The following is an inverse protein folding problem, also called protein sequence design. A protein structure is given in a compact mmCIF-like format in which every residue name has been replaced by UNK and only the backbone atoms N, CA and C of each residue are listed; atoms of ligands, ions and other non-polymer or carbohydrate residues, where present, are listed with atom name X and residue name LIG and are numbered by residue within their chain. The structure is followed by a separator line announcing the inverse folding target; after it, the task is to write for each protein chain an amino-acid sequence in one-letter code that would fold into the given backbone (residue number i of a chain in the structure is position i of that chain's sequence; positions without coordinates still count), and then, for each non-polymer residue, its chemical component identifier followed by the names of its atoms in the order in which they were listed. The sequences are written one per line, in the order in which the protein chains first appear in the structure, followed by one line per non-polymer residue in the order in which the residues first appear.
data_IF_775140122205
#
_entry.id   IF_775140122205
#
_cell.length_a   1.000
_cell.length_b   1.000
_cell.length_c   1.000
_cell.angle_alpha   90.00
_cell.angle_beta   90.00
_cell.angle_gamma   90.00
#
_symmetry.space_group_name_H-M   'P 1'
#
loop_
_entity.id
_entity.type
_entity.pdbx_description
1 polymer ?
#
# COMPACT_ATOMS: atom_id res chain seq x y z
N UNK A 1 -7.60 6.72 -20.92
CA UNK A 1 -6.24 7.66 -19.89
C UNK A 1 -5.25 8.25 -21.88
N UNK A 2 -4.98 7.29 -22.65
CA UNK A 2 -4.33 7.52 -23.07
C UNK A 2 -4.79 8.68 -24.65
N UNK A 3 -6.00 8.73 -24.79
CA UNK A 3 -6.83 9.53 -25.61
C UNK A 3 -6.90 11.02 -24.75
N UNK A 4 -7.13 10.87 -23.71
CA UNK A 4 -7.03 12.71 -23.09
C UNK A 4 -5.47 12.73 -22.56
N UNK A 5 -4.70 12.35 -22.81
CA UNK A 5 -3.02 13.03 -22.90
C UNK A 5 -2.71 13.49 -24.18
N UNK A 6 -3.28 12.66 -25.19
CA UNK A 6 -3.45 13.23 -26.45
C UNK A 6 -3.86 14.24 -26.93
N UNK A 7 -5.03 14.41 -26.35
CA UNK A 7 -5.78 15.57 -26.33
C UNK A 7 -5.01 16.71 -25.83
N UNK A 8 -4.71 16.60 -24.63
CA UNK A 8 -3.83 17.80 -23.61
C UNK A 8 -2.70 18.38 -24.74
N UNK A 9 -2.05 17.33 -25.28
CA UNK A 9 -0.72 17.94 -25.92
C UNK A 9 -1.17 17.93 -27.48
N UNK A 10 -1.97 17.85 -28.12
CA UNK A 10 -2.67 18.67 -29.24
C UNK A 10 -2.66 20.33 -28.35
N UNK A 11 -3.45 20.14 -27.54
CA UNK A 11 -4.08 21.72 -27.46
C UNK A 11 -2.63 22.36 -26.90
N UNK A 12 -1.73 21.98 -26.26
CA UNK A 12 -0.98 22.66 -25.85
C UNK A 12 0.21 22.66 -27.22
N UNK A 13 0.25 21.91 -28.51
CA UNK A 13 0.81 22.23 -29.11
C UNK A 13 2.36 21.69 -29.17
N UNK A 14 2.38 20.34 -27.70
CA UNK A 14 3.44 19.77 -27.26
C UNK A 14 2.96 18.52 -27.09
N UNK A 15 3.58 17.26 -28.00
CA UNK A 15 3.16 15.73 -27.71
C UNK A 15 3.30 15.59 -26.02
N UNK A 16 2.50 14.45 -25.54
CA UNK A 16 2.79 14.38 -24.24
C UNK A 16 2.79 12.66 -24.34
N UNK A 17 3.43 12.00 -23.90
CA UNK A 17 4.14 10.52 -23.61
C UNK A 17 3.94 10.13 -22.60
N UNK A 18 3.78 8.81 -22.36
CA UNK A 18 3.42 8.42 -21.16
C UNK A 18 4.43 6.73 -21.35
N UNK A 19 5.20 7.02 -20.17
CA UNK A 19 5.91 5.98 -20.25
C UNK A 19 6.15 5.25 -18.73
N UNK A 20 5.83 3.73 -18.90
CA UNK A 20 6.37 2.56 -17.40
C UNK A 20 7.82 2.50 -17.41
N UNK A 21 8.36 2.79 -16.46
CA UNK A 21 9.51 2.30 -16.07
C UNK A 21 9.50 1.82 -14.34
N UNK A 22 10.25 0.56 -14.47
CA UNK A 22 10.11 0.52 -12.86
C UNK A 22 11.10 1.25 -11.95
N UNK A 23 10.61 2.11 -11.44
CA UNK A 23 10.92 3.00 -10.23
C UNK A 23 11.14 2.59 -8.99
N UNK A 24 12.32 2.63 -8.51
CA UNK A 24 12.58 2.00 -7.04
C UNK A 24 11.64 3.00 -5.78
N UNK A 25 11.82 2.79 -4.60
CA UNK A 25 10.22 3.51 -3.60
C UNK A 25 11.03 4.71 -3.40
N UNK A 26 12.34 4.74 -3.77
CA UNK A 26 13.17 6.00 -3.19
C UNK A 26 13.14 6.92 -4.70
N UNK A 27 12.55 6.63 -5.68
CA UNK A 27 12.15 7.80 -6.62
C UNK A 27 10.12 8.15 -5.86
N UNK A 28 9.92 9.28 -6.42
CA UNK A 28 8.28 9.75 -6.69
C UNK A 28 7.87 8.75 -7.72
N UNK A 29 6.72 8.16 -7.40
CA UNK A 29 5.92 7.90 -8.02
C UNK A 29 5.24 7.67 -10.15
N UNK A 30 5.69 9.15 -10.21
CA UNK A 30 6.03 9.70 -11.34
C UNK A 30 6.90 10.91 -11.49
N UNK A 31 7.05 10.94 -12.55
CA UNK A 31 8.15 12.20 -13.19
C UNK A 31 7.34 12.88 -14.32
N UNK A 32 6.92 14.27 -14.15
CA UNK A 32 7.35 15.08 -15.73
C UNK A 32 8.83 15.31 -15.95
N UNK A 33 9.19 15.11 -17.10
CA UNK A 33 10.14 15.58 -17.89
C UNK A 33 10.10 16.00 -19.22
N UNK A 34 10.19 17.20 -19.29
CA UNK A 34 9.98 18.48 -20.20
C UNK A 34 11.07 18.28 -21.20
N UNK A 35 11.67 17.63 -22.53
CA UNK A 35 12.09 17.86 -23.56
C UNK A 35 11.74 18.77 -24.71
N UNK A 36 12.88 18.93 -25.11
CA UNK A 36 12.91 19.81 -25.97
C UNK A 36 12.16 19.03 -27.77
N UNK A 37 10.52 19.75 -27.64
CA UNK A 37 9.52 19.34 -28.55
C UNK A 37 8.64 18.05 -28.35
N UNK A 38 8.81 17.62 -26.79
CA UNK A 38 8.02 16.75 -26.27
C UNK A 38 8.11 16.83 -24.78
N UNK A 39 6.68 16.45 -23.69
CA UNK A 39 6.77 16.01 -22.43
C UNK A 39 6.63 14.65 -22.22
N UNK A 40 7.31 14.40 -21.31
CA UNK A 40 7.28 12.67 -21.24
C UNK A 40 6.87 12.54 -19.52
N UNK A 41 5.91 11.69 -19.09
CA UNK A 41 5.52 11.39 -17.79
C UNK A 41 6.05 9.93 -17.71
N UNK A 42 6.54 10.15 -16.86
CA UNK A 42 7.36 8.60 -16.41
C UNK A 42 6.70 8.18 -15.29
N UNK A 43 6.66 6.81 -15.50
CA UNK A 43 5.54 6.18 -13.73
C UNK A 43 6.18 4.60 -13.50
N UNK A 44 6.00 4.66 -12.84
CA UNK A 44 6.37 3.29 -11.89
C UNK A 44 5.52 2.24 -12.31
N UNK A 45 5.91 1.53 -13.23
CA UNK A 45 5.65 0.37 -13.64
C UNK A 45 5.09 -0.75 -13.14
N UNK A 46 5.06 -0.70 -11.52
CA UNK A 46 4.41 -1.61 -10.57
C UNK A 46 3.42 -1.01 -10.46
N UNK A 47 3.06 0.18 -10.33
CA UNK A 47 1.82 0.90 -9.94
C UNK A 47 0.67 -0.01 -10.07
N UNK A 48 -0.45 0.02 -9.14
CA UNK A 48 -2.08 -0.56 -9.77
C UNK A 48 -2.68 0.42 -10.48
N UNK A 49 -3.39 -0.08 -10.99
CA UNK A 49 -4.34 0.58 -11.87
C UNK A 49 -4.45 1.64 -11.91
N UNK A 50 -5.37 2.45 -10.82
CA UNK A 50 -6.16 2.89 -9.99
C UNK A 50 -5.23 4.02 -9.65
N UNK A 51 -3.84 3.62 -9.25
CA UNK A 51 -3.03 4.60 -8.62
C UNK A 51 -1.56 4.70 -9.92
N UNK A 52 -1.63 4.24 -11.00
CA UNK A 52 -0.93 4.93 -12.13
C UNK A 52 -1.66 5.73 -12.67
N UNK A 53 -3.13 5.69 -12.85
CA UNK A 53 -3.74 6.93 -13.28
C UNK A 53 -3.89 8.25 -12.79
N UNK A 54 -3.81 7.94 -11.21
CA UNK A 54 -3.76 9.29 -10.59
C UNK A 54 -2.58 9.39 -10.79
N UNK A 55 -0.97 9.27 -10.34
CA UNK A 55 0.01 9.79 -10.72
C UNK A 55 0.22 10.75 -11.92
N UNK A 56 -0.90 9.42 -13.47
CA UNK A 56 -0.84 10.50 -14.25
C UNK A 56 -1.54 11.92 -14.39
N UNK A 57 -2.18 12.04 -13.54
CA UNK A 57 -3.45 12.68 -13.25
C UNK A 57 -2.61 13.94 -12.66
N UNK A 58 -1.99 13.75 -11.50
CA UNK A 58 -1.26 14.15 -10.77
C UNK A 58 0.02 14.92 -11.98
N UNK A 59 1.14 13.99 -12.67
CA UNK A 59 1.58 14.88 -13.54
C UNK A 59 1.11 16.08 -14.81
N UNK A 60 -0.32 15.15 -15.28
CA UNK A 60 -0.61 16.28 -16.01
C UNK A 60 -1.74 17.77 -15.15
N UNK A 61 -2.04 17.60 -13.58
CA UNK A 61 -2.02 19.26 -13.05
C UNK A 61 -0.97 19.65 -13.14
N UNK A 62 0.57 19.31 -12.99
CA UNK A 62 1.89 20.40 -12.99
C UNK A 62 1.40 20.99 -14.11
N UNK A 63 1.47 20.52 -15.77
CA UNK A 63 1.59 20.56 -16.94
C UNK A 63 0.29 21.81 -16.71
N UNK A 64 -0.93 21.57 -16.14
CA UNK A 64 -2.07 22.40 -16.61
C UNK A 64 -1.49 23.80 -15.55
N UNK A 65 -1.27 23.48 -14.84
CA UNK A 65 -1.22 24.44 -13.78
C UNK A 65 0.00 25.51 -13.69
N UNK A 66 0.96 25.08 -14.98
CA UNK A 66 1.93 25.58 -15.00
C UNK A 66 3.42 25.50 -14.01
N UNK A 67 3.50 24.16 -13.45
CA UNK A 67 3.96 23.83 -11.67
C UNK A 67 5.46 23.77 -12.64
N UNK A 68 6.52 24.01 -12.13
CA UNK A 68 7.79 23.53 -12.23
C UNK A 68 7.77 22.25 -11.90
N UNK A 69 6.99 20.80 -12.59
CA UNK A 69 7.05 19.65 -12.07
C UNK A 69 8.67 19.40 -11.80
N UNK A 70 9.19 19.23 -10.62
CA UNK A 70 10.77 19.11 -10.32
C UNK A 70 10.84 17.59 -10.05
N UNK A 71 11.30 17.51 -11.37
CA UNK A 71 11.57 15.85 -11.68
C UNK A 71 12.58 15.05 -10.68
N UNK A 72 13.29 16.12 -9.98
CA UNK A 72 14.62 15.93 -9.26
C UNK A 72 15.46 16.48 -8.36
N UNK A 73 14.60 18.11 -8.22
CA UNK A 73 15.16 18.83 -6.94
C UNK A 73 14.34 18.77 -5.62
N UNK A 74 15.37 18.68 -4.74
CA UNK A 74 14.58 17.97 -3.06
C UNK A 74 13.76 19.44 -2.23
N UNK A 75 13.68 20.67 -3.36
CA UNK A 75 12.80 21.42 -2.54
C UNK A 75 11.33 22.08 -3.64
N UNK A 76 10.43 21.02 -3.95
CA UNK A 76 9.03 21.34 -4.34
C UNK A 76 8.32 21.74 -3.22
N UNK A 77 7.94 22.84 -3.75
CA UNK A 77 7.30 23.64 -3.06
C UNK A 77 5.43 22.81 -2.10
N UNK A 78 5.48 22.52 -1.14
CA UNK A 78 4.46 21.67 -0.30
C UNK A 78 3.07 21.95 -0.73
N UNK A 79 2.73 23.29 -1.38
CA UNK A 79 1.59 24.09 -1.18
C UNK A 79 1.16 23.46 -2.68
N UNK A 80 2.03 24.24 -3.89
CA UNK A 80 2.25 23.30 -5.07
C UNK A 80 1.88 22.08 -5.54
N UNK A 81 2.68 21.02 -5.31
CA UNK A 81 2.17 19.49 -4.52
C UNK A 81 0.85 19.55 -4.29
N UNK A 82 0.53 19.85 -3.03
CA UNK A 82 -1.13 19.92 -2.69
C UNK A 82 -2.10 20.13 -3.57
N UNK A 83 -1.81 21.73 -4.57
CA UNK A 83 -2.52 22.56 -5.60
C UNK A 83 -3.00 21.04 -6.94
N UNK A 84 -1.84 20.17 -6.96
CA UNK A 84 -1.26 19.54 -8.07
C UNK A 84 -2.11 18.18 -7.81
N UNK A 85 -2.53 17.62 -6.48
CA UNK A 85 -2.90 16.53 -5.98
C UNK A 85 -4.72 16.92 -6.03
N UNK A 86 -4.98 18.44 -5.71
CA UNK A 86 -6.40 18.76 -5.66
C UNK A 86 -7.22 18.39 -7.26
N UNK A 87 -6.45 18.91 -7.89
CA UNK A 87 -6.43 19.10 -9.35
C UNK A 87 -6.72 17.91 -10.07
N UNK A 88 -5.52 17.07 -9.93
CA UNK A 88 -5.89 15.42 -9.97
C UNK A 88 -7.23 14.57 -9.49
N UNK A 89 -7.44 14.69 -8.35
CA UNK A 89 -8.27 14.18 -7.75
C UNK A 89 -9.89 15.08 -8.67
N UNK A 90 -9.63 16.76 -8.75
CA UNK A 90 -10.81 16.85 -10.02
C UNK A 90 -10.96 16.16 -11.23
N UNK A 91 -9.69 16.13 -11.78
CA UNK A 91 -9.90 15.59 -13.37
C UNK A 91 -10.05 13.74 -13.21
N UNK A 92 -9.96 13.92 -12.02
CA UNK A 92 -9.99 11.93 -11.66
C UNK A 92 -11.35 11.51 -11.80
N UNK A 93 -12.43 12.78 -11.24
CA UNK A 93 -13.65 12.79 -11.02
C UNK A 93 -14.48 12.77 -12.18
N UNK A 94 -13.87 14.14 -12.96
CA UNK A 94 -14.35 14.64 -14.31
C UNK A 94 -14.33 13.24 -15.28
N UNK A 95 -13.09 12.71 -15.33
CA UNK A 95 -12.81 11.25 -16.37
C UNK A 95 -13.77 10.18 -15.95
N UNK A 96 -14.01 9.94 -14.76
CA UNK A 96 -15.24 8.90 -14.01
C UNK A 96 -16.53 9.24 -14.47
N UNK A 97 -16.83 10.67 -14.37
CA UNK A 97 -18.28 11.33 -15.21
C UNK A 97 -18.57 11.32 -15.92
N UNK A 98 -17.63 11.41 -17.26
CA UNK A 98 -17.63 10.93 -18.40
C UNK A 98 -17.67 9.85 -18.99
N UNK A 99 -16.57 8.96 -18.70
CA UNK A 99 -17.13 7.61 -18.39
C UNK A 99 -18.34 6.74 -18.41
N UNK A 100 -18.91 7.30 -17.02
CA UNK A 100 -20.74 7.10 -17.14
C UNK A 100 -21.76 7.45 -17.68
N UNK A 101 -20.92 9.11 -18.48
CA UNK A 101 -21.97 9.23 -19.05
C UNK A 101 -21.71 8.48 -21.05
N UNK A 102 -21.09 8.27 -21.18
CA UNK A 102 -20.52 7.40 -22.32
C UNK A 102 -21.46 5.93 -22.28
N UNK A 103 -21.78 5.71 -21.15
CA UNK A 103 -22.21 3.97 -20.90
C UNK A 103 -24.03 4.04 -21.06
N UNK A 104 -24.47 5.14 -21.19
CA UNK A 104 -25.76 5.37 -21.25
C UNK A 104 -26.54 5.59 -22.75
N UNK A 105 -26.78 4.63 -23.76
CA UNK A 105 -27.97 5.44 -24.60
C UNK A 105 -28.81 5.55 -23.97
N UNK A 106 -29.46 6.85 -24.63
CA UNK A 106 -31.40 7.56 -24.83
C UNK A 106 -32.14 6.90 -24.62
N UNK A 107 -32.63 5.97 -24.07
CA UNK A 107 -34.13 6.00 -23.51
C UNK A 107 -34.55 6.81 -22.15
N UNK A 108 -35.14 7.94 -22.63
CA UNK A 108 -36.10 8.58 -21.67
C UNK A 108 -37.03 7.54 -20.88
N UNK A 109 -36.22 6.89 -19.67
CA UNK A 109 -38.39 6.41 -18.90
C UNK A 109 -37.98 6.77 -17.51
N UNK A 110 -38.52 7.83 -17.63
CA UNK A 110 -39.31 8.45 -16.56
C UNK A 110 -40.57 7.59 -15.98
N UNK A 111 -40.25 6.55 -15.68
CA UNK A 111 -41.30 5.72 -15.43
C UNK A 111 -41.55 4.56 -14.38
N UNK A 112 -39.92 4.24 -13.51
CA UNK A 112 -39.74 3.19 -13.13
C UNK A 112 -38.59 3.55 -11.88
N UNK A 113 -38.86 4.84 -11.33
CA UNK A 113 -38.67 5.31 -9.82
C UNK A 113 -39.43 4.79 -8.95
N UNK A 114 -40.43 4.11 -9.28
CA UNK A 114 -41.32 3.80 -7.81
C UNK A 114 -41.18 2.12 -8.11
N UNK A 115 -40.09 1.41 -7.00
CA UNK A 115 -40.09 -0.02 -6.85
C UNK A 115 -38.79 -0.37 -6.94
N UNK A 116 -37.66 -0.01 -6.76
CA UNK A 116 -37.10 -0.37 -6.02
C UNK A 116 -36.39 -0.90 -4.66
N UNK A 117 -36.67 -2.17 -3.84
CA UNK A 117 -37.01 -1.91 -2.28
C UNK A 117 -35.50 -1.52 -1.84
N UNK A 118 -35.82 -0.09 -0.60
CA UNK A 118 -34.81 0.34 0.53
C UNK A 118 -34.16 -0.76 0.79
N UNK A 119 -34.27 -2.02 0.99
CA UNK A 119 -33.58 -2.92 1.51
C UNK A 119 -32.33 -3.00 0.77
N UNK A 120 -32.12 -3.32 -0.72
CA UNK A 120 -30.91 -3.67 -1.56
C UNK A 120 -30.47 -2.20 -1.69
N UNK A 121 -30.95 -1.47 -1.42
CA UNK A 121 -30.00 -0.16 -1.18
C UNK A 121 -29.25 -0.05 -0.11
N UNK A 122 -29.79 -0.05 1.09
CA UNK A 122 -29.40 -0.47 2.04
C UNK A 122 -28.12 -1.17 2.21
N UNK A 123 -28.65 -2.43 1.77
CA UNK A 123 -26.83 -3.34 2.10
C UNK A 123 -25.98 -2.96 1.02
N UNK A 124 -26.08 -2.76 -0.15
CA UNK A 124 -24.90 -2.20 -0.60
C UNK A 124 -24.34 -1.03 -0.28
N UNK A 125 -25.07 0.40 0.67
CA UNK A 125 -24.41 0.89 1.13
C UNK A 125 -23.72 0.56 2.05
N UNK A 126 -24.58 -0.33 2.93
CA UNK A 126 -23.43 -0.89 4.71
C UNK A 126 -22.05 -1.59 4.00
N UNK A 127 -22.34 -2.33 2.74
CA UNK A 127 -20.98 -3.25 2.26
C UNK A 127 -20.12 -2.11 1.62
N UNK A 128 -20.46 -1.19 1.17
CA UNK A 128 -19.33 -0.09 0.80
C UNK A 128 -18.85 1.13 1.89
N UNK A 129 -19.61 1.44 2.93
CA UNK A 129 -19.07 1.46 4.30
C UNK A 129 -18.14 1.28 5.04
N UNK A 130 -18.61 -0.37 4.79
CA UNK A 130 -17.75 -1.50 5.79
C UNK A 130 -16.17 -1.87 4.84
N UNK A 131 -16.27 -1.35 3.75
CA UNK A 131 -14.99 -1.69 3.07
C UNK A 131 -14.44 -0.24 3.47
N UNK A 132 -15.33 0.89 2.86
CA UNK A 132 -14.58 2.35 3.39
C UNK A 132 -13.75 2.54 5.26
N UNK A 133 -14.39 1.20 6.25
CA UNK A 133 -13.69 1.27 7.13
C UNK A 133 -12.47 0.79 7.37
N UNK A 134 -12.63 -0.63 6.83
CA UNK A 134 -11.48 -1.54 6.40
C UNK A 134 -10.38 -0.90 5.37
N UNK A 135 -10.59 -0.36 4.56
CA UNK A 135 -9.66 0.88 4.15
C UNK A 135 -8.92 1.81 5.06
N UNK A 136 -9.73 2.33 5.55
CA UNK A 136 -9.04 3.44 6.42
C UNK A 136 -8.50 2.54 7.84
N UNK A 137 -8.94 1.54 8.21
CA UNK A 137 -7.93 0.79 9.38
C UNK A 137 -6.58 0.35 8.67
N UNK A 138 -7.02 -0.05 7.70
CA UNK A 138 -5.28 -0.52 6.87
C UNK A 138 -4.53 0.92 6.47
N UNK A 139 -4.89 1.82 6.18
CA UNK A 139 -3.72 3.22 6.12
C UNK A 139 -3.68 3.51 7.46
N UNK A 140 -4.24 3.67 8.46
CA UNK A 140 -3.89 3.52 10.16
C UNK A 140 -2.38 2.72 10.31
N UNK A 141 -2.46 1.27 9.48
CA UNK A 141 -1.87 0.43 10.24
C UNK A 141 -0.56 0.59 9.44
N UNK A 142 -0.40 0.76 7.87
CA UNK A 142 0.58 1.14 7.34
C UNK A 142 1.11 2.58 7.53
N UNK A 143 0.41 3.58 8.10
CA UNK A 143 1.08 4.74 8.58
C UNK A 143 1.53 4.66 9.79
N UNK A 144 1.01 4.12 10.79
CA UNK A 144 1.89 3.51 12.13
C UNK A 144 2.93 2.74 11.71
N UNK A 145 2.92 1.79 11.11
CA UNK A 145 4.24 0.45 10.63
C UNK A 145 5.28 1.38 9.99
N UNK A 146 5.07 2.91 9.64
CA UNK A 146 5.79 3.71 8.71
C UNK A 146 5.52 5.18 8.61
N UNK A 147 6.13 5.33 10.10
CA UNK A 147 5.74 6.72 10.87
C UNK A 147 6.90 7.86 10.01
N UNK A 148 8.37 7.59 9.74
CA UNK A 148 9.22 8.32 8.99
C UNK A 148 8.83 8.32 7.46
N UNK A 149 7.98 7.98 7.45
CA UNK A 149 7.63 7.75 5.47
C UNK A 149 6.67 9.05 4.97
N UNK A 150 7.07 9.67 4.42
CA UNK A 150 6.47 10.83 3.78
C UNK A 150 5.20 10.61 2.59
N UNK A 151 4.02 10.18 3.16
CA UNK A 151 2.93 10.20 2.06
C UNK A 151 2.54 11.30 1.95
N UNK A 152 2.62 11.87 1.06
CA UNK A 152 1.75 13.54 0.96
C UNK A 152 0.04 13.15 0.85
N UNK A 153 -0.41 13.89 2.13
CA UNK A 153 -1.35 13.64 2.05
C UNK A 153 -1.98 15.14 1.91
N UNK A 154 -3.11 15.14 0.84
CA UNK A 154 -4.00 16.27 0.56
C UNK A 154 -5.26 16.81 2.11
N UNK A 155 -5.00 16.30 3.04
CA UNK A 155 -5.51 16.47 4.09
C UNK A 155 -4.53 17.56 5.27
N UNK A 156 -4.07 19.03 4.30
CA UNK A 156 -3.52 19.76 4.91
C UNK A 156 -4.85 20.46 5.96
N UNK A 157 -4.35 20.80 7.37
CA UNK A 157 -5.40 20.64 8.29
C UNK A 157 -6.28 21.76 8.26
N UNK A 158 -6.42 22.08 6.90
CA UNK A 158 -7.98 23.28 6.57
C UNK A 158 -8.58 22.00 5.71
N UNK A 159 -10.20 22.25 6.59
CA UNK A 159 -11.31 21.56 6.00
C UNK A 159 -11.65 21.74 4.49
N UNK A 160 -11.54 20.97 3.32
CA UNK A 160 -11.77 21.12 2.70
C UNK A 160 -13.27 21.25 2.87
N UNK A 161 -14.07 22.20 1.92
CA UNK A 161 -15.45 22.26 2.69
C UNK A 161 -16.41 20.62 2.19
N UNK A 162 -17.07 20.89 3.13
CA UNK A 162 -18.08 19.19 3.47
C UNK A 162 -18.69 18.82 2.23
N UNK A 163 -18.92 20.26 1.22
CA UNK A 163 -19.71 19.70 -0.25
C UNK A 163 -19.65 18.81 -1.06
N UNK A 164 -18.00 18.22 -0.78
CA UNK A 164 -16.99 16.95 -1.51
C UNK A 164 -17.35 15.92 -1.15
N UNK A 165 -18.55 15.25 -0.41
CA UNK A 165 -18.92 14.26 0.52
C UNK A 165 -18.57 12.80 -0.57
N UNK A 166 -17.89 11.90 -0.25
CA UNK A 166 -18.18 10.72 0.48
C UNK A 166 -16.97 9.92 -1.17
N UNK A 167 -16.91 10.04 -2.24
CA UNK A 167 -16.54 9.69 -3.25
C UNK A 167 -15.28 9.81 -3.60
N UNK A 168 -15.48 11.00 -3.07
CA UNK A 168 -14.01 11.60 -3.20
C UNK A 168 -12.49 11.44 -1.94
N UNK A 169 -13.48 11.17 -0.84
CA UNK A 169 -13.09 10.64 0.35
C UNK A 169 -12.40 9.04 0.23
N UNK A 170 -13.11 8.29 -0.53
CA UNK A 170 -12.51 6.80 -0.72
C UNK A 170 -11.45 6.74 -1.60
N UNK A 171 -11.56 7.96 -3.38
CA UNK A 171 -10.64 7.38 -3.56
C UNK A 171 -9.04 8.04 -3.30
N UNK A 172 -8.83 9.09 -2.72
CA UNK A 172 -8.00 9.49 -1.77
C UNK A 172 -7.46 9.15 -0.90
N UNK A 173 -8.48 7.99 -0.03
CA UNK A 173 -7.58 6.94 0.78
C UNK A 173 -7.11 5.82 0.03
N UNK A 174 -8.03 5.13 -0.78
CA UNK A 174 -7.50 4.30 -2.06
C UNK A 174 -6.04 4.49 -2.20
N UNK A 175 -5.97 6.08 -3.04
CA UNK A 175 -4.67 6.19 -3.61
C UNK A 175 -3.45 6.60 -2.47
N UNK A 176 -3.71 6.72 -1.20
CA UNK A 176 -2.73 6.65 -0.25
C UNK A 176 -2.46 5.44 0.82
N UNK A 177 -3.42 4.63 0.14
CA UNK A 177 -2.80 3.05 0.57
C UNK A 177 -2.20 2.75 -0.55
N UNK A 178 -2.25 3.27 -1.12
CA UNK A 178 -1.31 2.49 -3.08
C UNK A 178 0.65 2.81 -2.79
N UNK A 179 0.38 4.43 -2.27
CA UNK A 179 1.65 4.85 -1.98
C UNK A 179 2.05 4.57 -0.62
N UNK A 180 1.39 4.01 -0.04
CA UNK A 180 1.62 3.53 1.34
C UNK A 180 2.41 2.03 0.90
N UNK A 181 2.14 1.21 0.22
CA UNK A 181 1.94 -0.02 0.05
C UNK A 181 3.36 0.15 -1.34
N UNK A 182 3.33 1.38 -1.77
CA UNK A 182 4.88 1.52 -3.23
C UNK A 182 5.81 1.57 -1.78
N UNK A 183 5.77 2.32 -1.15
CA UNK A 183 6.76 2.39 0.09
C UNK A 183 7.42 1.04 0.23
N UNK A 184 6.78 0.63 0.94
CA UNK A 184 6.55 -1.24 1.25
C UNK A 184 6.91 -2.31 0.27
N UNK A 185 7.28 -1.62 -0.39
CA UNK A 185 7.66 -2.35 -1.78
C UNK A 185 8.89 -3.32 -1.33
N UNK A 186 10.04 -2.69 -0.94
CA UNK A 186 11.58 -2.81 -0.87
C UNK A 186 11.59 -3.94 0.35
N UNK A 187 10.58 -3.92 1.03
CA UNK A 187 10.09 -5.18 1.95
C UNK A 187 9.08 -6.56 1.74
N UNK A 188 9.11 -6.38 0.30
CA UNK A 188 7.69 -7.32 0.40
C UNK A 188 8.46 -8.55 -0.49
N UNK A 189 8.50 -9.69 -0.02
CA UNK A 189 8.89 -10.79 -0.75
C UNK A 189 8.34 -12.02 -1.42
N UNK A 190 8.24 -12.36 -2.53
CA UNK A 190 7.62 -13.55 -3.59
C UNK A 190 7.60 -14.48 -2.46
N UNK A 191 8.24 -14.76 -1.70
CA UNK A 191 8.69 -16.69 -0.98
C UNK A 191 7.44 -16.35 -0.32
N UNK A 192 6.93 -15.25 0.48
CA UNK A 192 5.76 -15.10 1.36
C UNK A 192 4.82 -15.26 1.09
N UNK A 193 4.51 -14.17 0.17
CA UNK A 193 3.27 -14.18 -0.85
C UNK A 193 2.99 -15.90 -1.51
N UNK A 194 3.91 -16.70 -2.71
CA UNK A 194 3.81 -18.02 -2.23
C UNK A 194 3.41 -19.10 -1.97
N UNK A 195 4.07 -18.75 0.04
CA UNK A 195 4.08 -19.76 1.14
C UNK A 195 2.61 -19.26 1.81
N UNK A 196 1.64 -18.26 1.60
CA UNK A 196 0.15 -17.56 2.07
C UNK A 196 -0.66 -18.29 1.09
N UNK A 197 -0.21 -17.85 -0.21
CA UNK A 197 -0.80 -18.47 -1.07
C UNK A 197 -1.29 -19.90 -1.18
N UNK A 198 -0.16 -20.73 -1.46
CA UNK A 198 0.15 -22.18 -1.04
C UNK A 198 -0.62 -22.99 -0.20
N UNK A 199 -0.57 -22.08 1.31
CA UNK A 199 -1.47 -22.00 2.74
C UNK A 199 -3.09 -21.93 2.82
N UNK A 200 -3.05 -20.67 1.83
CA UNK A 200 -4.57 -20.59 1.71
C UNK A 200 -5.29 -21.36 0.95
N UNK A 201 -4.66 -21.92 -0.02
CA UNK A 201 -5.53 -22.85 -1.07
C UNK A 201 -5.73 -24.29 -0.51
N UNK A 202 -4.24 -24.88 0.65
CA UNK A 202 -4.63 -26.03 1.34
C UNK A 202 -6.23 -26.19 2.41
N UNK A 203 -6.74 -24.81 2.33
CA UNK A 203 -7.64 -24.70 3.92
C UNK A 203 -8.95 -24.10 2.65
N UNK A 204 -8.13 -24.66 1.32
CA UNK A 204 -10.17 -24.59 0.42
C UNK A 204 -11.01 -23.35 0.54
N UNK A 205 -10.17 -22.03 0.80
CA UNK A 205 -10.18 -20.47 0.65
C UNK A 205 -10.71 -20.61 -0.68
N UNK A 206 -12.04 -19.40 -0.92
CA UNK A 206 -12.39 -18.76 -2.21
C UNK A 206 -10.88 -18.00 -2.81
N UNK A 207 -11.03 -17.97 -4.55
CA UNK A 207 -9.88 -17.38 -5.33
C UNK A 207 -9.57 -15.74 -4.55
N UNK A 208 -11.26 -15.34 -4.22
CA UNK A 208 -10.91 -14.21 -3.40
C UNK A 208 -10.64 -13.59 -1.94
N UNK A 209 -10.60 -14.70 -1.44
CA UNK A 209 -9.56 -15.00 0.06
C UNK A 209 -8.80 -15.14 0.20
N UNK A 210 -8.15 -16.81 -1.31
CA UNK A 210 -6.44 -17.07 -1.12
C UNK A 210 -5.52 -15.27 -1.64
N UNK A 211 -6.15 -14.60 -2.38
CA UNK A 211 -5.48 -13.42 -2.63
C UNK A 211 -5.50 -12.64 -2.04
N UNK A 212 -6.50 -11.89 -0.77
CA UNK A 212 -6.19 -11.36 0.15
C UNK A 212 -5.43 -11.61 1.18
N UNK A 213 -5.39 -12.90 1.63
CA UNK A 213 -4.78 -13.55 2.62
C UNK A 213 -3.09 -13.38 2.28
N UNK A 214 -2.45 -13.68 1.16
CA UNK A 214 -1.39 -13.71 0.20
C UNK A 214 -0.44 -12.25 0.19
N UNK A 215 -1.64 -11.54 -0.23
CA UNK A 215 -1.62 -9.47 -0.32
C UNK A 215 -1.43 -9.54 1.13
N UNK A 216 -2.36 -10.17 2.01
CA UNK A 216 -1.71 -9.59 3.25
C UNK A 216 -0.56 -9.88 4.24
N UNK A 217 -0.31 -10.90 3.97
CA UNK A 217 1.22 -11.64 4.52
C UNK A 217 2.28 -11.19 4.10
N UNK A 218 2.12 -10.50 2.75
CA UNK A 218 3.41 -10.13 2.36
C UNK A 218 3.25 -8.56 2.99
N UNK A 219 2.34 -8.11 2.86
CA UNK A 219 2.15 -6.74 3.59
C UNK A 219 2.56 -7.02 5.30
N UNK A 220 2.34 -7.78 5.93
CA UNK A 220 2.56 -8.03 7.44
C UNK A 220 3.64 -8.17 7.61
N UNK A 221 4.23 -9.08 6.93
CA UNK A 221 5.68 -9.44 6.86
C UNK A 221 6.48 -8.49 6.31
N UNK A 222 6.17 -7.80 5.55
CA UNK A 222 6.91 -6.32 5.53
C UNK A 222 7.24 -5.40 6.26
N UNK A 223 5.88 -4.96 6.63
CA UNK A 223 6.21 -4.07 7.79
C UNK A 223 7.06 -4.44 9.11
N UNK A 224 6.78 -5.34 9.53
CA UNK A 224 7.89 -6.28 10.55
C UNK A 224 9.12 -5.65 10.12
N UNK A 225 9.69 -6.20 8.84
CA UNK A 225 10.95 -6.50 8.46
C UNK A 225 11.29 -5.01 8.39
N UNK A 226 10.48 -4.02 8.06
CA UNK A 226 10.93 -2.76 7.75
C UNK A 226 10.76 -2.33 9.04
N UNK A 227 10.04 -2.38 9.99
CA UNK A 227 10.06 -1.89 11.24
C UNK A 227 11.43 -2.86 12.40
N UNK A 228 11.83 -3.70 12.23
CA UNK A 228 12.87 -4.49 12.63
C UNK A 228 14.75 -4.09 11.81
N UNK A 229 14.50 -2.94 11.17
CA UNK A 229 15.82 -2.79 9.82
C UNK A 229 16.31 -4.09 9.47
N UNK A 230 15.76 -4.98 8.95
CA UNK A 230 16.19 -5.81 7.76
C UNK A 230 16.46 -5.43 6.88
N UNK A 231 17.20 -6.62 6.92
CA UNK A 231 17.99 -5.96 5.28
C UNK A 231 16.23 -6.63 3.62
N UNK A 232 16.80 -5.36 3.16
CA UNK A 232 15.66 -5.55 1.92
C UNK A 232 15.37 -6.98 1.44
N UNK A 233 13.75 -7.22 0.75
CA UNK A 233 14.09 -8.64 0.17
C UNK A 233 14.28 -8.07 -1.35
N UNK A 234 13.89 -9.65 -1.81
CA UNK A 234 13.54 -9.44 -3.48
C UNK A 234 12.31 -8.53 -3.75
N UNK A 235 12.51 -7.54 -4.58
CA UNK A 235 11.68 -7.04 -4.93
C UNK A 235 10.68 -7.46 -5.65
N UNK A 236 9.04 -7.63 -4.71
CA UNK A 236 8.62 -8.78 -5.50
C UNK A 236 7.28 -7.93 -5.88
N UNK A 237 7.01 -7.45 -7.12
CA UNK A 237 5.71 -6.78 -7.54
C UNK A 237 4.65 -7.22 -6.37
N UNK A 238 3.62 -6.61 -6.56
CA UNK A 238 2.10 -6.59 -5.74
C UNK A 238 1.50 -6.82 -7.31
N UNK A 239 1.73 -7.76 -8.04
CA UNK A 239 0.47 -7.76 -9.24
C UNK A 239 -1.15 -7.34 -8.95
N UNK A 240 -0.82 -6.20 -8.23
CA UNK A 240 -2.57 -6.08 -8.94
C UNK A 240 -3.01 -6.55 -10.23
N UNK A 241 -4.53 -7.44 -9.88
CA UNK A 241 -5.20 -7.61 -11.01
C UNK A 241 -5.81 -6.00 -12.03
N UNK A 242 -5.63 -6.66 -13.03
CA UNK A 242 -6.10 -5.18 -13.89
C UNK A 242 -7.63 -4.97 -13.58
N UNK A 243 -7.50 -3.63 -12.73
CA UNK A 243 -9.19 -3.35 -13.15
C UNK A 243 -9.40 -1.95 -13.65
N UNK A 244 -10.81 -1.64 -13.96
CA UNK A 244 -11.13 -0.60 -14.81
C UNK A 244 -10.60 0.69 -13.52
N UNK A 245 -9.79 1.54 -14.69
CA UNK A 245 -9.36 2.47 -13.76
C UNK A 245 -10.51 3.66 -13.05
N UNK A 246 -11.73 3.37 -13.68
CA UNK A 246 -12.89 4.08 -12.68
C UNK A 246 -13.62 3.46 -11.85
N UNK A 247 -13.83 1.96 -11.24
CA UNK A 247 -13.96 1.40 -10.78
C UNK A 247 -13.27 1.40 -9.43
N UNK A 248 -13.18 2.56 -8.60
CA UNK A 248 -12.66 2.74 -7.54
C UNK A 248 -13.44 2.14 -6.12
N UNK A 249 -14.90 1.48 -6.31
CA UNK A 249 -15.10 0.53 -5.09
C UNK A 249 -14.97 -0.59 -5.46
N UNK A 250 -14.35 -0.90 -6.83
CA UNK A 250 -13.91 -2.50 -6.59
C UNK A 250 -12.36 -2.61 -5.94
N UNK A 251 -11.71 -1.65 -6.13
CA UNK A 251 -10.53 -1.15 -5.81
C UNK A 251 -10.64 -1.73 -4.00
N UNK A 252 -11.75 -0.48 -3.63
CA UNK A 252 -11.51 -0.57 -2.23
C UNK A 252 -12.25 -1.86 -1.58
N UNK A 253 -12.82 -2.58 -2.25
CA UNK A 253 -13.46 -3.91 -1.70
C UNK A 253 -12.40 -5.16 -1.88
N UNK A 254 -11.11 -4.91 -2.80
CA UNK A 254 -9.96 -5.78 -2.06
C UNK A 254 -9.06 -5.10 -1.75
N UNK A 255 -8.89 -3.37 -0.74
CA UNK A 255 -8.51 -3.02 -0.02
C UNK A 255 -8.74 -3.70 1.30
N UNK A 256 -9.98 -3.21 1.36
CA UNK A 256 -10.92 -3.97 2.42
C UNK A 256 -11.13 -5.67 2.91
N UNK A 257 -10.53 -6.48 1.76
CA UNK A 257 -10.50 -7.82 2.15
C UNK A 257 -8.89 -8.63 2.81
N UNK A 258 -8.14 -7.55 2.20
CA UNK A 258 -6.80 -7.45 2.69
C UNK A 258 -6.68 -6.87 3.74
N UNK A 259 -7.19 -5.54 4.15
CA UNK A 259 -7.17 -4.92 5.66
C UNK A 259 -7.99 -6.28 6.57
N UNK A 260 -8.89 -6.90 6.26
CA UNK A 260 -9.38 -7.92 7.25
C UNK A 260 -8.38 -8.86 7.25
N UNK A 261 -8.05 -9.65 6.08
CA UNK A 261 -7.06 -10.77 6.26
C UNK A 261 -5.86 -10.53 7.18
N UNK A 262 -5.46 -9.29 6.86
CA UNK A 262 -4.04 -8.49 7.67
C UNK A 262 -4.26 -8.34 9.22
N UNK A 263 -5.61 -8.15 9.69
CA UNK A 263 -6.41 -7.98 11.37
C UNK A 263 -6.75 -9.60 11.64
N UNK A 264 -7.38 -10.58 10.91
CA UNK A 264 -8.62 -11.38 11.64
C UNK A 264 -7.88 -12.89 10.97
N UNK A 265 -6.81 -12.84 10.21
CA UNK A 265 -6.61 -14.15 9.61
C UNK A 265 -5.34 -14.54 10.31
N UNK A 266 -5.59 -16.17 10.95
CA UNK A 266 -4.59 -16.86 11.77
C UNK A 266 -4.04 -17.36 10.66
N UNK A 267 -3.94 -17.50 9.52
CA UNK A 267 -2.83 -17.86 8.22
C UNK A 267 -1.83 -17.04 7.92
N UNK A 268 -2.48 -15.29 8.61
CA UNK A 268 -1.05 -14.45 8.09
C UNK A 268 -0.53 -14.27 9.22
N UNK A 269 -1.07 -14.38 10.46
CA UNK A 269 -0.28 -14.77 11.91
C UNK A 269 0.64 -15.30 11.53
N UNK A 270 -0.12 -16.55 11.46
CA UNK A 270 0.81 -18.09 10.89
C UNK A 270 2.32 -17.76 10.18
N UNK A 271 2.38 -16.94 9.56
CA UNK A 271 3.10 -16.62 7.97
C UNK A 271 4.36 -15.30 8.67
N UNK A 272 3.89 -14.62 9.90
CA UNK A 272 4.80 -13.27 10.41
C UNK A 272 5.57 -14.80 11.60
N UNK A 273 4.70 -15.14 12.05
CA UNK A 273 5.79 -16.14 12.94
C UNK A 273 6.78 -16.57 12.22
N UNK A 274 6.58 -17.38 10.82
CA UNK A 274 7.39 -18.00 9.76
C UNK A 274 8.85 -17.45 9.87
N UNK A 275 8.24 -16.02 8.82
CA UNK A 275 9.10 -14.83 8.25
C UNK A 275 9.68 -14.13 8.82
N UNK A 276 9.35 -13.73 10.03
CA UNK A 276 9.92 -12.92 11.21
C UNK A 276 10.46 -12.90 11.87
N UNK A 277 11.58 -13.59 12.13
CA UNK A 277 11.98 -14.51 13.17
C UNK A 277 11.96 -14.18 14.68
N UNK A 278 11.64 -14.01 15.21
CA UNK A 278 11.09 -14.13 17.37
C UNK A 278 12.69 -13.05 16.79
N UNK A 279 12.64 -11.75 17.11
CA UNK A 279 13.83 -11.16 17.85
C UNK A 279 14.01 -10.67 19.22
N UNK A 280 14.48 -12.15 19.97
CA UNK A 280 14.51 -12.34 21.05
C UNK A 280 15.55 -13.71 21.33
N UNK A 281 16.54 -14.00 20.40
CA UNK A 281 17.47 -15.10 20.53
C UNK A 281 18.53 -14.24 20.50
N UNK A 282 18.92 -13.26 20.05
CA UNK A 282 20.56 -12.67 20.12
C UNK A 282 20.51 -11.49 20.65
N UNK A 283 20.07 -10.82 21.64
CA UNK A 283 20.26 -9.67 23.00
C UNK A 283 20.02 -9.94 24.15
N UNK A 284 20.46 -10.74 24.18
CA UNK A 284 22.16 -11.08 25.37
C UNK A 284 23.06 -12.41 25.09
N UNK A 285 24.18 -11.47 24.36
CA UNK A 285 25.24 -11.77 23.92
C UNK A 285 25.70 -10.74 23.83
N UNK A 286 26.30 -9.71 25.01
CA UNK A 286 26.80 -8.26 24.35
C UNK A 286 28.59 -8.81 24.27
N UNK A 287 28.84 -8.42 23.19
CA UNK A 287 30.15 -8.68 22.34
C UNK A 287 31.16 -7.31 23.54
N UNK A 288 32.14 -7.73 23.99
CA UNK A 288 33.18 -7.00 24.06
C UNK A 288 34.67 -7.58 23.37
N UNK A 289 35.35 -6.35 22.77
CA UNK A 289 36.36 -7.03 21.64
C UNK A 289 37.83 -7.38 21.95
N UNK A 290 38.91 -8.17 20.90
CA UNK A 290 39.50 -8.75 21.02
C UNK A 290 41.19 -8.56 21.61
N UNK A 291 41.33 -8.87 22.24
CA UNK A 291 42.85 -8.64 22.87
C UNK A 291 43.56 -10.25 23.13
N UNK A 292 44.38 -10.28 22.08
CA UNK A 292 45.33 -11.13 21.67
C UNK A 292 46.40 -11.86 22.93
N UNK A 293 46.96 -12.66 22.85
CA UNK A 293 47.83 -13.72 23.70
C UNK A 293 47.90 -14.00 25.18
N UNK A 294 47.29 -15.22 25.24
CA UNK A 294 48.26 -16.55 26.46
C UNK A 294 48.30 -17.98 25.57
N UNK A 295 49.16 -18.68 25.43
CA UNK A 295 49.46 -20.13 25.48
C UNK A 295 49.21 -20.82 27.08
N UNK A 296 48.01 -21.85 26.39
CA UNK A 296 48.37 -22.82 27.79
C UNK A 296 46.84 -23.68 27.75
N UNK A 297 47.22 -25.13 27.38
CA UNK A 297 46.13 -25.75 28.20
C UNK A 297 46.59 -26.59 29.35
N UNK A 298 46.36 -26.69 30.37
CA UNK A 298 45.51 -27.78 30.15
C UNK A 298 44.13 -27.95 30.98
N UNK A 299 43.06 -29.05 30.94
CA UNK A 299 41.67 -30.07 31.05
C UNK A 299 42.45 -30.15 32.90
N UNK A 300 41.02 -29.73 33.52
CA UNK A 300 41.05 -30.62 34.89
C UNK A 300 39.57 -30.57 34.80
N UNK A 301 39.15 -32.20 35.38
CA UNK A 301 37.90 -32.36 35.95
C UNK A 301 37.36 -31.99 37.02
N UNK A 302 35.90 -31.55 36.82
CA UNK A 302 35.18 -31.47 37.71
C UNK A 302 35.17 -32.30 39.25
N UNK A 303 35.27 -31.82 40.32
CA UNK A 303 34.83 -32.37 41.74
C UNK A 303 33.18 -32.60 41.52
N UNK A 304 33.35 -34.21 41.96
CA UNK A 304 32.11 -34.88 42.71
C UNK A 304 32.07 -34.65 43.83
N UNK A 305 30.94 -33.96 44.21
CA UNK A 305 30.61 -34.34 46.11
C UNK A 305 29.40 -32.82 46.11
N UNK A 306 28.42 -32.93 46.26
CA UNK A 306 27.48 -32.14 47.52
C UNK A 306 26.10 -32.96 47.69
N UNK A 307 26.39 -33.86 48.81
CA UNK A 307 25.21 -34.45 49.16
C UNK A 307 23.69 -33.49 49.98
N UNK A 308 22.53 -33.82 49.85
CA UNK A 308 21.39 -33.80 49.85
C UNK A 308 21.26 -33.78 51.64
N UNK A 309 20.73 -33.06 52.20
CA UNK A 309 20.55 -33.21 54.02
C UNK A 309 19.32 -33.37 54.01
N UNK A 310 18.93 -34.38 54.58
CA UNK A 310 17.95 -35.37 54.89
C UNK A 310 16.89 -34.08 55.94
N UNK A 311 15.87 -34.63 56.43
CA UNK A 311 14.61 -34.60 56.66
C UNK A 311 13.87 -35.08 58.52
N UNK A 312 14.00 -34.42 59.22
CA UNK A 312 14.12 -34.90 60.57
C UNK A 312 12.61 -35.46 61.13
N UNK A 313 12.79 -36.42 61.16
CA UNK A 313 11.29 -37.27 61.72
C UNK A 313 10.83 -36.86 63.28
N UNK A 314 9.59 -37.22 63.43
CA UNK A 314 8.80 -36.92 64.61
C UNK A 314 9.51 -37.34 66.16
N UNK A 315 9.28 -37.58 66.86
CA UNK A 315 9.55 -38.34 68.52
C UNK A 315 7.79 -38.15 69.19
N UNK A 316 7.70 -38.99 69.85
CA UNK A 316 6.30 -39.35 70.93
C UNK A 316 6.02 -38.06 71.60
#
# INVERSE_FOLDING_TARGET
MDAWCEAIGRVRGRPLHIRGERLGAEHPPGLLVRLDGADYIIIDAALPTLARAQTVLHEVAHLVLDHDGDALHADVDAALEAEAELAADLLYQQMAHAAGSTAEPCTRQVAALSRVPLRLWSSRRWTDLRADWHVTQLWMTLRAGMRDAKIISTSTGEQVPVEVGGRHHRHRRVIEVHDALRLLRPWCSGQVHDSAERRALRYRLDSAAVAAVAEAATVAVALRRRQAALPLADDSPFVAAPLDVTDVRAEARRLARMSRALHDSSLVAAEVDCWVPVIASVDTSEASPPGTLARGLPVMPLPDSATRPGRPARAM
#
